data_IF_608645033698
#
_entry.id   IF_608645033698
#
_cell.length_a   1.000
_cell.length_b   1.000
_cell.length_c   1.000
_cell.angle_alpha   90.00
_cell.angle_beta   90.00
_cell.angle_gamma   90.00
#
_symmetry.space_group_name_H-M   'P 1'
#
loop_
_entity.id
_entity.type
_entity.pdbx_description
1 polymer ?
#
# COMPACT_ATOMS: atom_id res chain seq x y z
N UNK A 1 -0.29 -20.35 11.86
CA UNK A 1 1.26 -19.84 11.63
C UNK A 1 0.73 -19.01 10.49
N UNK A 2 0.68 -17.96 10.22
CA UNK A 2 1.07 -17.60 8.96
C UNK A 2 1.95 -17.21 7.96
N UNK A 3 2.15 -17.28 6.62
CA UNK A 3 3.05 -18.10 5.74
C UNK A 3 3.63 -16.70 5.75
N UNK A 4 4.88 -16.15 5.53
CA UNK A 4 5.16 -15.18 5.42
C UNK A 4 5.48 -14.62 3.79
N UNK A 5 4.64 -13.57 3.39
CA UNK A 5 5.09 -13.03 2.06
C UNK A 5 6.13 -13.30 2.12
N UNK A 6 6.64 -14.04 1.10
CA UNK A 6 8.42 -13.88 0.83
C UNK A 6 8.10 -13.25 -0.82
N UNK A 7 7.17 -13.21 -1.41
CA UNK A 7 7.14 -12.66 -2.77
C UNK A 7 8.34 -11.45 -3.26
N UNK A 8 8.63 -11.01 -4.24
CA UNK A 8 9.68 -10.07 -4.38
C UNK A 8 8.54 -9.62 -4.80
N UNK A 9 7.70 -8.32 -4.80
CA UNK A 9 6.66 -8.13 -5.35
C UNK A 9 7.10 -6.31 -6.55
N UNK A 10 8.72 -6.51 -6.92
CA UNK A 10 9.30 -5.64 -7.88
C UNK A 10 9.18 -5.92 -9.07
N UNK A 11 8.83 -7.37 -9.16
CA UNK A 11 7.95 -7.70 -10.67
C UNK A 11 7.12 -6.90 -11.10
N UNK A 12 6.32 -6.07 -10.59
CA UNK A 12 4.95 -5.64 -10.94
C UNK A 12 5.86 -4.23 -11.34
N UNK A 13 6.49 -4.03 -11.86
CA UNK A 13 7.04 -2.92 -12.31
C UNK A 13 7.34 -3.29 -13.61
N UNK A 14 7.61 -4.41 -14.19
CA UNK A 14 7.53 -4.99 -15.07
C UNK A 14 6.76 -5.38 -15.95
N UNK A 15 5.44 -5.90 -15.55
CA UNK A 15 4.70 -6.26 -16.64
C UNK A 15 3.12 -5.94 -15.71
N UNK A 16 1.67 -6.06 -15.73
CA UNK A 16 0.98 -6.32 -15.46
C UNK A 16 0.35 -7.12 -14.35
N UNK A 17 -0.34 -7.39 -13.18
CA UNK A 17 -0.46 -7.81 -12.13
C UNK A 17 -1.60 -8.51 -12.73
N UNK A 18 -1.80 -9.85 -12.89
CA UNK A 18 -2.98 -10.84 -13.45
C UNK A 18 -3.98 -11.46 -12.26
N UNK A 19 -3.93 -10.70 -11.20
CA UNK A 19 -4.54 -11.02 -10.01
C UNK A 19 -5.27 -9.71 -9.79
N UNK A 20 -4.96 -8.54 -9.47
CA UNK A 20 -6.00 -7.43 -8.90
C UNK A 20 -5.60 -7.07 -10.94
N UNK A 21 -5.42 -6.93 -11.68
CA UNK A 21 -5.31 -6.17 -13.01
C UNK A 21 -4.94 -4.79 -13.19
N UNK A 22 -3.90 -4.79 -12.09
CA UNK A 22 -3.36 -3.58 -12.06
C UNK A 22 -1.97 -3.27 -13.09
N UNK A 23 -2.31 -2.09 -14.14
CA UNK A 23 -0.86 -2.32 -14.95
C UNK A 23 0.26 -1.27 -15.09
N UNK A 24 1.11 -1.52 -13.84
CA UNK A 24 2.10 -0.46 -12.69
C UNK A 24 2.93 0.20 -14.00
N UNK A 25 3.34 -0.66 -14.65
CA UNK A 25 4.57 0.29 -15.59
C UNK A 25 3.48 1.16 -16.41
N UNK A 26 2.23 1.12 -16.96
CA UNK A 26 1.44 2.38 -17.62
C UNK A 26 1.34 2.86 -17.20
N UNK A 27 0.60 2.87 -15.65
CA UNK A 27 0.72 4.56 -14.56
C UNK A 27 1.88 5.54 -14.65
N UNK A 28 1.40 6.29 -15.54
CA UNK A 28 1.81 8.11 -15.18
C UNK A 28 2.04 8.15 -13.47
N UNK A 29 2.82 8.63 -13.06
CA UNK A 29 3.42 9.10 -12.01
C UNK A 29 2.35 10.17 -11.54
N UNK A 30 1.73 11.28 -12.08
CA UNK A 30 0.91 12.32 -11.84
C UNK A 30 -0.52 11.48 -11.95
N UNK A 31 -0.54 10.66 -12.39
CA UNK A 31 -1.87 9.75 -11.97
C UNK A 31 -1.84 8.99 -10.40
N UNK A 32 -0.69 8.53 -9.81
CA UNK A 32 -0.98 7.82 -8.81
C UNK A 32 -1.76 8.52 -7.43
N UNK A 33 -1.47 9.98 -7.07
CA UNK A 33 -2.36 10.35 -5.80
C UNK A 33 -3.59 10.01 -6.34
N UNK A 34 -4.53 10.31 -7.24
CA UNK A 34 -5.87 10.16 -7.60
C UNK A 34 -6.15 8.84 -7.56
N UNK A 35 -5.31 7.91 -7.61
CA UNK A 35 -5.47 6.50 -7.28
C UNK A 35 -5.51 6.22 -6.12
N UNK A 36 -4.39 6.42 -5.46
CA UNK A 36 -4.58 6.45 -4.12
C UNK A 36 -5.72 6.51 -3.34
N UNK A 37 -6.24 8.07 -3.47
CA UNK A 37 -7.44 8.58 -2.87
C UNK A 37 -8.35 7.80 -3.54
N UNK A 38 -8.41 7.16 -4.46
CA UNK A 38 -9.42 6.66 -5.13
C UNK A 38 -9.62 4.94 -4.32
N UNK A 39 -8.59 4.69 -3.88
CA UNK A 39 -8.34 3.42 -3.20
C UNK A 39 -8.93 3.48 -2.11
N UNK A 40 -8.41 4.34 -1.05
CA UNK A 40 -8.94 4.78 0.34
C UNK A 40 -10.48 5.08 0.41
N UNK A 41 -10.80 5.35 -0.41
CA UNK A 41 -12.77 5.95 -1.03
C UNK A 41 -12.87 4.64 -0.68
N UNK A 42 -12.87 2.95 -1.45
CA UNK A 42 -12.89 2.19 -1.44
C UNK A 42 -12.88 1.56 -0.20
N UNK A 43 -11.63 1.70 0.86
CA UNK A 43 -11.64 0.82 1.86
C UNK A 43 -12.19 1.37 3.15
N UNK A 44 -12.63 2.99 3.27
CA UNK A 44 -13.32 3.49 3.58
C UNK A 44 -15.19 3.07 3.87
N UNK A 45 -15.60 2.88 2.24
CA UNK A 45 -16.57 2.43 1.98
C UNK A 45 -17.08 0.59 2.71
N UNK A 46 -15.89 -0.06 2.84
CA UNK A 46 -15.82 -1.56 3.12
C UNK A 46 -15.83 -1.40 4.39
N UNK A 47 -14.88 -0.60 5.08
CA UNK A 47 -15.39 -0.87 6.49
C UNK A 47 -16.30 0.18 7.09
N UNK A 48 -17.42 0.69 6.52
CA UNK A 48 -18.61 0.97 7.08
C UNK A 48 -19.82 -0.52 7.26
N UNK A 49 -18.79 -1.15 7.09
CA UNK A 49 -19.50 -2.74 6.66
C UNK A 49 -20.29 -3.05 8.10
N UNK A 50 -20.67 -4.48 8.17
CA UNK A 50 -20.74 -5.28 9.81
C UNK A 50 -19.74 -5.21 10.36
N UNK A 51 -19.52 -4.98 11.41
CA UNK A 51 -17.75 -5.24 12.27
C UNK A 51 -17.65 -6.68 12.70
N UNK A 52 -18.85 -7.02 12.59
CA UNK A 52 -18.55 -8.59 12.66
C UNK A 52 -17.98 -9.45 11.73
N UNK A 53 -18.38 -9.14 10.67
CA UNK A 53 -17.82 -9.88 8.92
C UNK A 53 -16.71 -9.00 8.31
N UNK A 54 -16.14 -7.65 9.21
CA UNK A 54 -15.18 -6.86 9.00
C UNK A 54 -13.61 -7.97 9.88
N UNK A 55 -13.71 -8.58 10.78
CA UNK A 55 -13.14 -9.49 11.46
C UNK A 55 -12.83 -10.63 11.12
N UNK A 56 -13.99 -11.41 10.58
CA UNK A 56 -13.61 -12.83 10.57
C UNK A 56 -12.60 -13.09 9.46
N UNK A 57 -11.78 -14.16 9.77
CA UNK A 57 -10.73 -14.69 8.91
C UNK A 57 -11.63 -15.19 7.79
N UNK A 58 -11.31 -15.24 6.48
CA UNK A 58 -11.95 -16.62 5.71
C UNK A 58 -10.85 -17.54 5.70
N UNK A 59 -10.20 -17.83 5.89
CA UNK A 59 -9.22 -19.22 6.38
C UNK A 59 -8.23 -18.23 7.59
N UNK A 60 -7.65 -19.26 8.36
CA UNK A 60 -6.67 -18.84 9.64
C UNK A 60 -5.62 -18.29 9.28
N UNK A 61 -4.77 -18.76 7.87
CA UNK A 61 -3.49 -18.15 7.06
C UNK A 61 -3.88 -16.71 5.96
N UNK A 62 -5.47 -16.50 5.89
CA UNK A 62 -5.82 -15.48 5.26
C UNK A 62 -6.04 -14.19 6.51
N UNK A 63 -5.73 -13.16 6.33
CA UNK A 63 -6.39 -11.47 7.16
C UNK A 63 -7.97 -11.35 7.15
N UNK A 64 -8.71 -11.07 7.81
CA UNK A 64 -9.53 -10.47 7.64
C UNK A 64 -9.85 -9.15 6.98
N UNK A 65 -10.70 -8.55 6.95
CA UNK A 65 -10.86 -7.11 5.75
C UNK A 65 -10.17 -6.07 6.45
N UNK A 66 -10.35 -6.14 8.16
CA UNK A 66 -10.29 -4.95 8.92
C UNK A 66 -8.74 -5.52 9.04
N UNK A 67 -8.02 -6.08 8.69
CA UNK A 67 -6.52 -6.30 8.94
C UNK A 67 -5.67 -5.93 7.81
N UNK A 68 -6.23 -6.49 6.57
CA UNK A 68 -5.58 -5.51 5.48
C UNK A 68 -6.24 -4.40 5.17
N UNK A 69 -7.15 -3.72 6.02
CA UNK A 69 -7.48 -2.42 6.23
C UNK A 69 -6.40 -1.69 7.06
N UNK A 70 -6.39 -2.06 8.39
CA UNK A 70 -4.79 -1.45 8.99
C UNK A 70 -3.28 -1.86 8.51
N UNK A 71 -3.34 -2.75 6.99
CA UNK A 71 -2.26 -2.85 6.72
C UNK A 71 -1.80 -1.61 5.77
N UNK A 72 -2.96 -1.52 4.63
CA UNK A 72 -2.61 -0.58 3.82
C UNK A 72 -2.85 0.95 4.40
N UNK A 73 -3.34 1.16 5.46
CA UNK A 73 -2.93 2.46 6.44
C UNK A 73 -1.65 2.71 7.05
N UNK A 74 -0.67 1.65 6.76
CA UNK A 74 0.42 1.16 7.78
C UNK A 74 1.67 1.99 6.01
N UNK A 75 0.87 0.88 5.35
CA UNK A 75 1.92 0.65 3.80
C UNK A 75 1.63 2.40 3.53
N UNK A 76 0.84 2.91 3.65
CA UNK A 76 0.97 4.53 3.53
C UNK A 76 1.95 5.32 4.47
N UNK A 77 1.49 5.04 5.56
CA UNK A 77 2.66 5.84 6.47
C UNK A 77 3.88 5.96 6.54
N UNK A 78 4.04 4.45 5.99
CA UNK A 78 5.82 3.87 6.15
C UNK A 78 5.84 4.20 4.71
N UNK A 79 5.36 4.13 3.46
CA UNK A 79 5.85 4.89 2.42
C UNK A 79 5.88 6.47 1.90
N UNK A 80 5.29 7.17 2.83
CA UNK A 80 5.37 8.35 2.96
C UNK A 80 6.91 8.78 3.56
N UNK A 81 6.58 8.30 4.62
CA UNK A 81 8.34 8.42 5.53
C UNK A 81 9.17 8.14 4.50
N UNK A 82 9.79 7.20 3.66
CA UNK A 82 10.47 6.49 2.50
C UNK A 82 10.60 7.91 1.99
N UNK A 83 9.48 8.01 1.31
CA UNK A 83 8.79 9.15 -0.11
C UNK A 83 10.53 10.46 0.22
N UNK A 84 9.86 10.84 1.54
CA UNK A 84 10.30 12.11 2.15
C UNK A 84 11.19 12.06 2.32
N UNK A 85 12.63 10.43 2.88
CA UNK A 85 13.57 10.38 2.69
C UNK A 85 14.37 10.68 1.50
N UNK A 86 13.83 9.84 0.46
CA UNK A 86 14.08 9.95 -0.94
C UNK A 86 14.48 11.13 -1.17
N UNK A 87 13.75 11.98 -1.37
CA UNK A 87 12.93 13.49 -1.74
C UNK A 87 14.02 14.27 -1.10
N UNK A 88 14.91 13.93 0.03
CA UNK A 88 16.24 14.64 1.02
C UNK A 88 16.85 14.25 0.78
N UNK A 89 17.16 13.13 1.79
CA UNK A 89 18.60 12.18 1.79
C UNK A 89 19.02 11.49 0.19
N UNK A 90 20.60 11.47 0.03
CA UNK A 90 21.25 10.64 -1.16
C UNK A 90 20.95 9.33 -1.27
N UNK A 91 20.67 8.79 -1.75
CA UNK A 91 19.82 7.37 -1.76
C UNK A 91 20.26 6.34 -0.13
N UNK A 92 18.80 6.82 0.39
CA UNK A 92 18.71 6.28 1.72
C UNK A 92 18.16 4.84 1.77
N UNK A 93 19.03 4.51 2.77
CA UNK A 93 18.59 2.96 3.08
C UNK A 93 17.42 2.66 3.90
N UNK A 94 16.24 2.36 3.50
CA UNK A 94 15.61 1.90 4.15
C UNK A 94 14.86 0.55 5.05
N UNK A 95 14.81 0.03 6.17
CA UNK A 95 14.49 -1.66 6.53
C UNK A 95 13.19 -2.15 5.76
N UNK A 96 14.19 -3.69 5.35
CA UNK A 96 12.78 -4.39 5.12
C UNK A 96 11.25 -4.35 5.38
N UNK A 97 10.37 -4.27 5.86
CA UNK A 97 9.21 -4.61 6.56
C UNK A 97 8.39 -6.09 6.80
N UNK A 98 8.47 -6.76 7.91
CA UNK A 98 7.35 -7.89 8.20
C UNK A 98 6.34 -7.23 8.59
N UNK A 99 5.02 -7.27 7.48
CA UNK A 99 4.24 -6.78 7.71
C UNK A 99 2.98 -7.93 8.85
N UNK A 100 3.53 -8.63 8.64
CA UNK A 100 2.95 -10.11 9.69
C UNK A 100 3.32 -10.12 10.78
N UNK A 101 4.63 -10.04 10.76
CA UNK A 101 5.18 -9.73 12.57
C UNK A 101 4.12 -8.29 13.24
N UNK A 102 3.93 -7.31 12.43
CA UNK A 102 3.37 -5.85 12.89
C UNK A 102 1.73 -6.44 13.22
N UNK A 103 1.17 -6.52 11.93
CA UNK A 103 0.16 -7.26 12.41
C UNK A 103 -0.63 -7.78 13.44
N UNK A 104 0.46 -8.87 13.97
CA UNK A 104 0.38 -9.44 15.29
C UNK A 104 0.47 -8.67 16.50
N UNK A 105 1.67 -7.84 16.30
CA UNK A 105 2.53 -6.56 17.81
C UNK A 105 1.18 -5.81 17.76
N UNK A 106 0.59 -5.42 16.72
CA UNK A 106 -0.55 -3.64 16.74
C UNK A 106 -1.71 -4.70 16.65
N UNK A 107 -2.06 -5.75 16.84
CA UNK A 107 -3.14 -6.31 17.01
C UNK A 107 -4.17 -5.98 15.85
N UNK A 108 -3.94 -6.48 14.65
CA UNK A 108 -4.71 -5.60 13.54
C UNK A 108 -6.10 -5.77 13.80
N UNK A 109 -6.68 -6.85 13.56
CA UNK A 109 -7.98 -7.99 13.85
C UNK A 109 -8.20 -7.52 15.31
N UNK A 110 -8.03 -6.69 15.93
CA UNK A 110 -8.65 -5.90 17.28
C UNK A 110 -9.40 -4.07 17.47
N UNK A 111 -8.09 -3.93 16.59
CA UNK A 111 -8.82 -2.27 16.06
C UNK A 111 -10.21 -2.31 16.13
N UNK A 112 -10.41 -0.73 16.36
CA UNK A 112 -11.53 -0.32 15.76
C UNK A 112 -12.01 -0.02 13.79
N UNK A 113 -12.79 -0.20 13.28
CA UNK A 113 -12.63 -0.24 12.19
C UNK A 113 -13.21 0.82 11.95
N UNK A 114 -14.09 1.97 12.71
CA UNK A 114 -14.07 3.21 12.17
C UNK A 114 -13.08 4.13 12.67
N UNK A 115 -12.35 3.92 13.43
CA UNK A 115 -10.89 4.50 13.55
C UNK A 115 -10.11 4.34 12.77
N UNK A 116 -9.95 3.25 12.08
CA UNK A 116 -9.01 2.43 10.98
C UNK A 116 -9.15 3.39 10.14
N UNK A 117 -10.71 3.22 9.36
CA UNK A 117 -11.16 4.03 8.32
C UNK A 117 -10.79 5.63 8.09
N UNK A 118 -10.93 6.20 9.47
CA UNK A 118 -10.59 7.77 9.19
C UNK A 118 -9.09 8.01 9.28
N UNK A 119 -8.37 7.13 10.13
CA UNK A 119 -6.80 7.02 9.60
C UNK A 119 -6.05 6.50 8.66
N UNK A 120 -6.39 5.58 7.93
CA UNK A 120 -6.41 5.11 6.46
C UNK A 120 -6.41 6.11 5.34
N UNK A 121 -7.49 7.18 5.29
CA UNK A 121 -7.80 8.28 4.39
C UNK A 121 -7.07 9.01 4.57
N UNK A 122 -6.72 9.62 6.13
CA UNK A 122 -5.36 10.76 6.51
C UNK A 122 -4.58 9.92 6.02
N UNK A 123 -3.62 8.51 6.02
CA UNK A 123 -2.56 8.26 5.60
C UNK A 123 -2.43 8.70 4.36
N UNK A 124 -3.38 7.64 3.21
CA UNK A 124 -3.46 8.25 2.24
C UNK A 124 -3.43 9.51 1.58
N UNK A 125 -4.28 10.56 2.08
CA UNK A 125 -4.29 11.96 1.57
C UNK A 125 -2.48 12.38 1.76
N UNK A 126 -2.29 12.16 2.58
CA UNK A 126 -1.01 12.43 3.20
C UNK A 126 0.18 12.56 2.24
N UNK A 127 0.11 10.87 2.11
CA UNK A 127 1.12 9.97 0.61
C UNK A 127 0.94 10.74 -0.51
N UNK A 128 -0.88 10.92 -0.96
CA UNK A 128 -1.19 11.45 -2.19
C UNK A 128 -0.33 13.02 -2.16
N UNK A 129 -0.56 14.13 -1.12
CA UNK A 129 0.19 15.17 -1.19
C UNK A 129 1.31 15.15 -1.06
N UNK A 130 2.30 14.40 -0.38
CA UNK A 130 3.43 14.43 -0.85
C UNK A 130 4.26 13.99 -2.11
N UNK A 131 3.80 12.79 -3.09
CA UNK A 131 3.37 12.59 -4.63
C UNK A 131 2.92 13.77 -5.26
N UNK A 132 2.07 14.57 -4.70
CA UNK A 132 1.64 15.63 -5.79
C UNK A 132 2.86 17.15 -5.42
N UNK A 133 3.86 17.19 -4.56
CA UNK A 133 4.07 17.95 -4.41
C UNK A 133 5.54 17.81 -4.63
N UNK A 134 6.01 16.16 -4.86
CA UNK A 134 7.08 16.15 -5.48
C UNK A 134 7.84 17.05 -6.36
N UNK A 135 9.08 17.62 -6.60
CA UNK A 135 9.37 18.23 -7.45
C UNK A 135 9.84 17.03 -8.80
N UNK A 136 9.57 17.59 -10.32
CA UNK A 136 10.04 16.48 -11.55
C UNK A 136 10.93 16.26 -11.43
N UNK A 137 12.44 16.89 -11.12
CA UNK A 137 13.50 17.01 -10.97
C UNK A 137 13.78 15.52 -10.00
N UNK A 138 13.00 15.51 -8.84
CA UNK A 138 13.51 14.41 -8.17
C UNK A 138 12.74 12.96 -8.17
N UNK A 139 12.05 12.87 -9.48
CA UNK A 139 11.40 11.87 -9.64
C UNK A 139 12.50 10.97 -10.00
N UNK A 140 13.96 10.37 -10.87
CA UNK A 140 14.97 9.85 -10.36
C UNK A 140 15.73 9.32 -9.28
N UNK A 141 15.10 10.25 -8.42
CA UNK A 141 16.13 10.18 -6.95
C UNK A 141 15.68 8.76 -6.79
N UNK A 142 17.07 8.14 -6.23
CA UNK A 142 16.87 6.89 -5.64
C UNK A 142 17.09 6.50 -3.64
N UNK A 143 16.60 5.10 -3.66
CA UNK A 143 16.29 4.75 -2.72
C UNK A 143 16.64 3.03 -2.57
N UNK A 144 16.51 2.76 -1.24
CA UNK A 144 17.37 1.55 -1.48
C UNK A 144 17.08 0.74 -0.21
N UNK A 145 15.78 -0.63 -0.21
CA UNK A 145 15.37 -1.42 0.48
C UNK A 145 16.40 -2.59 0.94
N UNK A 146 16.37 -2.70 2.25
CA UNK A 146 17.61 -3.67 3.26
C UNK A 146 17.63 -4.87 2.66
N UNK A 147 16.58 -5.26 1.57
CA UNK A 147 16.98 -6.84 0.73
C UNK A 147 17.86 -6.65 -0.44
N UNK A 148 18.06 -5.39 -0.48
CA UNK A 148 18.75 -5.22 -1.79
C UNK A 148 17.81 -4.53 -3.06
N UNK A 149 16.69 -4.11 -2.95
CA UNK A 149 15.53 -3.42 -4.19
C UNK A 149 16.18 -2.27 -3.97
N UNK A 150 16.16 -1.55 -5.25
CA UNK A 150 16.31 0.11 -5.52
C UNK A 150 14.99 0.15 -6.52
N UNK A 151 14.89 1.50 -5.90
CA UNK A 151 14.05 2.21 -6.70
C UNK A 151 14.35 3.67 -6.73
N UNK A 152 13.30 4.35 -8.03
CA UNK A 152 13.75 5.63 -8.22
C UNK A 152 12.12 6.06 -7.28
N UNK A 153 12.23 7.73 -6.93
CA UNK A 153 10.99 7.99 -6.51
C UNK A 153 9.70 7.85 -7.62
N UNK A 154 10.01 7.77 -8.89
CA UNK A 154 8.69 7.09 -9.71
C UNK A 154 8.51 5.34 -9.71
N UNK A 155 9.40 4.99 -9.47
CA UNK A 155 9.36 3.36 -9.68
C UNK A 155 8.62 3.04 -7.92
N UNK A 156 9.35 3.53 -6.90
CA UNK A 156 8.67 3.28 -5.97
C UNK A 156 7.55 3.63 -5.52
N UNK A 157 6.63 4.85 -5.96
CA UNK A 157 5.36 5.31 -6.26
C UNK A 157 4.45 4.04 -7.49
N UNK A 158 4.85 3.92 -7.95
CA UNK A 158 4.11 2.69 -8.83
C UNK A 158 4.06 1.30 -8.53
N UNK A 159 5.47 1.36 -7.32
CA UNK A 159 5.42 -0.34 -6.45
C UNK A 159 4.60 -0.06 -5.48
N UNK A 160 4.26 0.53 -4.86
CA UNK A 160 3.64 1.31 -3.34
C UNK A 160 2.19 1.26 -3.98
N UNK A 161 1.94 1.72 -5.11
CA UNK A 161 0.38 1.84 -5.67
C UNK A 161 -0.26 0.37 -5.94
N UNK A 162 0.09 -0.48 -6.15
CA UNK A 162 0.19 -1.89 -6.53
C UNK A 162 -0.41 -2.47 -4.98
N UNK A 163 0.39 -2.19 -3.86
CA UNK A 163 0.06 -3.17 -2.72
C UNK A 163 -1.48 -2.90 -2.17
N UNK A 164 -1.97 -1.63 -1.94
CA UNK A 164 -3.29 -1.40 -1.76
C UNK A 164 -4.14 -1.77 -2.99
N UNK A 165 -3.78 -1.45 -4.06
CA UNK A 165 -4.80 -2.00 -5.01
C UNK A 165 -5.48 -3.42 -4.98
N UNK A 166 -4.16 -4.66 -5.00
CA UNK A 166 -3.81 -6.02 -4.49
C UNK A 166 -4.74 -6.21 -3.77
N UNK A 167 -4.80 -5.54 -2.10
CA UNK A 167 -5.41 -5.75 -0.82
C UNK A 167 -6.88 -5.80 -1.25
N UNK A 168 -7.67 -4.30 -1.94
CA UNK A 168 -9.05 -4.33 -2.38
C UNK A 168 -9.12 -5.52 -3.38
N UNK A 169 -8.26 -6.11 -3.81
CA UNK A 169 -8.61 -7.20 -4.79
C UNK A 169 -9.01 -8.34 -3.94
N UNK A 170 -8.03 -8.80 -3.01
CA UNK A 170 -7.94 -9.50 -1.85
C UNK A 170 -8.91 -9.79 -0.54
N UNK A 171 -9.62 -8.86 -0.72
CA UNK A 171 -10.97 -8.39 -0.11
C UNK A 171 -12.19 -9.00 -0.99
N UNK A 172 -12.24 -8.23 -2.17
CA UNK A 172 -13.39 -7.66 -3.02
C UNK A 172 -13.62 -9.05 -3.87
N UNK A 173 -12.41 -9.47 -4.44
CA UNK A 173 -12.11 -10.31 -5.25
C UNK A 173 -12.75 -9.50 -7.01
N UNK A 174 -12.98 -8.46 -6.80
CA UNK A 174 -12.81 -7.33 -8.07
C UNK A 174 -11.37 -6.95 -8.15
N UNK A 175 -11.16 -7.08 -9.97
CA UNK A 175 -10.17 -6.29 -10.61
C UNK A 175 -10.04 -5.10 -10.20
N UNK A 176 -8.90 -4.48 -10.78
CA UNK A 176 -8.90 -2.83 -11.37
C UNK A 176 -9.16 -2.61 -11.91
N UNK A 177 -10.31 -1.95 -12.50
CA UNK A 177 -11.06 -1.77 -13.99
C UNK A 177 -9.76 -0.28 -14.74
N UNK A 178 -9.34 -0.51 -15.62
CA UNK A 178 -8.39 0.53 -15.86
C UNK A 178 -8.85 1.88 -16.21
N UNK A 179 -8.43 3.04 -15.57
CA UNK A 179 -9.78 4.28 -16.02
C UNK A 179 -8.31 5.06 -17.32
#
# INVERSE_FOLDING_TARGET
>A
MMIPDTKDWTWVLERPCTECGLDTPSVGFERIPGMVRANAASWTGLLAGDPAALRERPRPEVWSALEYACHVRDVFRRCDGRLARMLTEDTPLFANWDQDATAVEERYGEQDPATVSVELAAAAEQFARSLETAPDAARPRAGVRSDGARFTVESFARYVLHDPVHHRYDVTGEQHQGS
#
